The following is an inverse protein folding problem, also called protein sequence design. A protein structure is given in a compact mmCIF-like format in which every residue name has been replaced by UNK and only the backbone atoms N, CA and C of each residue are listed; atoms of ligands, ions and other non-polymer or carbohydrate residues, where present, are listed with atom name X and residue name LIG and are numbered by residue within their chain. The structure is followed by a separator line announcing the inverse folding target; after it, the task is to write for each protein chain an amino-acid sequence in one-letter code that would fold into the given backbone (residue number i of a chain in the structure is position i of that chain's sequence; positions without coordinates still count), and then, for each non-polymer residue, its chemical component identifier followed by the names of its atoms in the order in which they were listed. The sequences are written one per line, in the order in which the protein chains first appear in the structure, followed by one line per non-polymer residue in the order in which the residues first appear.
data_IF_038002814141
#
_entry.id   IF_038002814141
#
_cell.length_a   1.000
_cell.length_b   1.000
_cell.length_c   1.000
_cell.angle_alpha   90.00
_cell.angle_beta   90.00
_cell.angle_gamma   90.00
#
_symmetry.space_group_name_H-M   'P 1'
#
loop_
_entity.id
_entity.type
_entity.pdbx_description
1 polymer ?
#
# COMPACT_ATOMS: atom_id res chain seq x y z
N UNK A 1 -50.99 22.08 -1.58
CA UNK A 1 -52.34 21.53 -0.88
C UNK A 1 -51.22 20.17 -0.02
N UNK A 2 -51.58 19.90 1.31
CA UNK A 2 -51.09 18.87 1.98
C UNK A 2 -50.27 18.74 2.45
N UNK A 3 -49.89 19.47 3.83
CA UNK A 3 -48.65 19.07 4.93
C UNK A 3 -48.88 17.53 5.26
N UNK A 4 -47.80 16.57 5.13
CA UNK A 4 -47.88 15.43 5.23
C UNK A 4 -47.17 15.66 6.88
N UNK A 5 -47.31 16.03 7.47
CA UNK A 5 -46.94 15.73 9.09
C UNK A 5 -46.07 14.34 9.18
N UNK A 6 -45.05 13.63 9.22
CA UNK A 6 -44.50 12.86 9.55
C UNK A 6 -44.11 13.28 10.97
N UNK A 7 -44.30 13.29 12.05
CA UNK A 7 -43.87 13.45 13.38
C UNK A 7 -43.88 11.85 14.18
N UNK A 8 -42.54 11.80 14.01
CA UNK A 8 -41.52 10.59 15.00
C UNK A 8 -40.09 10.56 14.87
N UNK A 9 -39.04 11.48 14.70
CA UNK A 9 -38.21 11.80 15.03
C UNK A 9 -37.71 12.88 15.17
N UNK A 10 -37.20 13.57 15.77
CA UNK A 10 -36.50 15.14 15.98
C UNK A 10 -36.21 15.19 14.69
N UNK A 11 -36.60 16.44 13.87
CA UNK A 11 -36.08 16.64 12.54
C UNK A 11 -34.89 17.15 11.71
N UNK A 12 -33.98 15.74 11.91
CA UNK A 12 -32.39 15.79 12.01
C UNK A 12 -32.48 16.86 11.00
N UNK A 13 -31.38 17.51 11.04
CA UNK A 13 -30.64 18.27 9.82
C UNK A 13 -30.61 17.13 8.50
N UNK A 14 -31.12 17.13 7.48
CA UNK A 14 -30.58 16.31 6.31
C UNK A 14 -29.64 16.81 5.71
N UNK A 15 -28.40 16.11 5.12
CA UNK A 15 -27.62 16.08 4.41
C UNK A 15 -28.09 15.99 3.05
N UNK A 16 -27.27 16.81 2.21
CA UNK A 16 -28.39 16.75 0.47
C UNK A 16 -27.44 15.44 -0.20
N UNK A 17 -28.60 15.07 -0.93
CA UNK A 17 -28.39 13.93 -1.83
C UNK A 17 -27.05 13.82 -2.84
N UNK A 18 -26.56 14.75 -3.50
CA UNK A 18 -25.27 14.96 -3.67
C UNK A 18 -24.06 14.64 -2.57
N UNK A 19 -24.26 15.59 -1.43
CA UNK A 19 -23.22 15.19 -0.50
C UNK A 19 -22.94 14.00 -0.24
N UNK A 20 -24.02 13.12 0.47
CA UNK A 20 -24.25 11.72 0.00
C UNK A 20 -23.56 10.54 -0.56
N UNK A 21 -23.65 11.39 -1.83
CA UNK A 21 -22.96 10.45 -3.00
C UNK A 21 -21.63 10.59 -2.86
N UNK A 22 -20.96 11.63 -2.70
CA UNK A 22 -19.91 11.99 -2.46
C UNK A 22 -19.49 11.20 -1.73
N UNK A 23 -19.98 11.23 -0.84
CA UNK A 23 -19.08 10.09 0.73
C UNK A 23 -19.49 8.83 0.48
N UNK A 24 -20.51 8.40 -0.39
CA UNK A 24 -20.37 6.82 -0.70
C UNK A 24 -19.24 6.45 -1.74
N UNK A 25 -19.22 7.37 -2.77
CA UNK A 25 -17.87 7.45 -4.16
C UNK A 25 -16.48 7.41 -3.21
N UNK A 26 -16.69 8.23 -2.32
CA UNK A 26 -15.05 8.49 -1.59
C UNK A 26 -14.53 7.31 -0.75
N UNK A 27 -15.73 6.54 -0.01
CA UNK A 27 -15.77 5.42 0.69
C UNK A 27 -15.34 4.00 -0.57
N UNK A 28 -16.34 4.13 -1.10
CA UNK A 28 -15.65 2.98 -2.26
C UNK A 28 -14.35 3.35 -2.69
N UNK A 29 -13.66 4.41 -3.15
CA UNK A 29 -12.32 4.52 -3.41
C UNK A 29 -11.39 4.09 -2.64
N UNK A 30 -12.02 4.29 -1.15
CA UNK A 30 -11.08 3.91 -0.32
C UNK A 30 -10.79 2.67 -0.12
N UNK A 31 -11.50 1.57 -0.40
CA UNK A 31 -11.88 0.38 -0.33
C UNK A 31 -11.38 -0.35 -1.56
N UNK A 32 -11.15 0.22 -2.95
CA UNK A 32 -10.28 0.18 -3.80
C UNK A 32 -8.70 0.44 -3.24
N UNK A 33 -8.37 1.14 -2.61
CA UNK A 33 -6.90 1.75 -2.46
C UNK A 33 -6.49 0.10 -1.41
N UNK A 34 -7.57 0.34 -0.31
CA UNK A 34 -6.97 -0.72 0.45
C UNK A 34 -7.09 -2.53 -0.28
N UNK A 35 -7.45 -2.57 -0.72
CA UNK A 35 -8.06 -4.27 -1.84
C UNK A 35 -6.69 -4.09 -2.53
N UNK A 36 -6.65 -3.28 -3.30
CA UNK A 36 -4.68 -3.28 -3.89
C UNK A 36 -3.55 -3.93 -3.04
N UNK A 37 -3.52 -2.57 -2.43
CA UNK A 37 -2.47 -2.76 -1.46
C UNK A 37 -2.59 -3.83 -0.57
N UNK A 38 -3.45 -4.75 -0.51
CA UNK A 38 -3.48 -5.81 0.43
C UNK A 38 -2.26 -7.14 -0.24
N UNK A 39 -2.69 -6.97 -1.70
CA UNK A 39 -2.14 -7.47 -2.76
C UNK A 39 -0.74 -7.22 -3.30
N UNK A 40 -0.35 -6.47 -3.82
CA UNK A 40 0.32 -5.43 -4.08
C UNK A 40 1.51 -4.94 -3.00
N UNK A 41 1.44 -4.70 -1.92
CA UNK A 41 2.38 -4.62 -0.91
C UNK A 41 3.43 -5.56 -0.58
N UNK A 42 3.44 -6.82 -1.17
CA UNK A 42 3.89 -7.96 -0.95
C UNK A 42 5.11 -8.05 -1.84
N UNK A 43 5.10 -6.73 -3.18
CA UNK A 43 6.42 -6.67 -4.35
C UNK A 43 7.01 -5.97 -3.23
N UNK A 44 6.76 -5.27 -1.86
CA UNK A 44 7.97 -4.90 -0.62
C UNK A 44 9.02 -6.29 -0.11
N UNK A 45 8.04 -7.39 0.09
CA UNK A 45 8.88 -8.55 0.38
C UNK A 45 9.87 -9.19 -0.83
N UNK A 46 11.09 -9.03 -0.80
CA UNK A 46 12.00 -9.56 -1.78
C UNK A 46 12.16 -11.12 -1.51
N UNK A 47 11.34 -11.80 -0.73
CA UNK A 47 11.57 -13.31 -0.71
C UNK A 47 9.95 -13.99 -1.07
N UNK A 48 9.12 -12.99 -1.54
CA UNK A 48 7.82 -13.46 -1.61
C UNK A 48 7.18 -14.55 -2.90
N UNK A 49 8.11 -14.79 -3.57
CA UNK A 49 8.45 -15.97 -4.28
C UNK A 49 9.00 -17.29 -4.25
N UNK A 50 10.11 -16.54 -3.24
CA UNK A 50 10.87 -17.97 -2.69
C UNK A 50 10.70 -18.00 -1.20
N UNK A 51 9.21 -17.90 -0.04
CA UNK A 51 9.81 -17.77 1.14
C UNK A 51 10.56 -18.51 1.84
N UNK A 52 11.51 -17.81 2.69
CA UNK A 52 12.68 -18.59 3.68
C UNK A 52 12.15 -19.83 3.80
N UNK A 53 13.40 -20.96 2.81
CA UNK A 53 13.52 -22.26 3.83
C UNK A 53 14.05 -22.18 5.44
N UNK A 54 13.51 -23.02 6.15
CA UNK A 54 14.48 -22.50 7.32
C UNK A 54 15.96 -22.88 7.61
N UNK A 55 16.67 -24.30 6.42
CA UNK A 55 17.51 -24.40 6.16
C UNK A 55 19.00 -23.28 5.76
N UNK A 56 18.04 -22.71 4.61
CA UNK A 56 18.62 -21.25 3.66
C UNK A 56 19.09 -20.30 5.13
N UNK A 57 17.98 -19.70 5.54
CA UNK A 57 18.01 -19.00 6.92
C UNK A 57 19.52 -19.32 7.94
N UNK A 58 19.22 -20.13 8.45
CA UNK A 58 20.56 -21.01 8.99
C UNK A 58 22.22 -20.78 8.33
N UNK A 59 21.96 -21.28 6.84
CA UNK A 59 22.99 -21.31 6.45
C UNK A 59 24.06 -19.37 6.04
N UNK A 60 23.16 -18.80 5.95
CA UNK A 60 23.88 -17.70 5.49
C UNK A 60 24.03 -16.56 6.83
N UNK A 61 23.12 -16.95 8.43
CA UNK A 61 23.38 -16.60 9.54
C UNK A 61 24.56 -16.99 9.89
N UNK A 62 24.86 -18.50 9.50
CA UNK A 62 26.13 -19.03 9.50
C UNK A 62 27.82 -18.37 9.02
N UNK A 63 27.06 -18.37 7.73
CA UNK A 63 28.27 -17.78 6.96
C UNK A 63 28.78 -16.37 7.30
N UNK A 64 27.27 -15.46 7.68
CA UNK A 64 27.52 -13.76 8.05
C UNK A 64 28.16 -13.64 9.24
N UNK A 65 27.72 -14.79 10.56
CA UNK A 65 29.00 -14.94 11.50
C UNK A 65 30.08 -15.46 11.41
N UNK A 66 30.14 -16.19 10.53
CA UNK A 66 31.92 -16.29 10.38
C UNK A 66 32.53 -15.54 9.87
N UNK A 67 32.11 -15.18 8.86
CA UNK A 67 32.72 -14.02 7.99
C UNK A 67 32.93 -12.30 9.12
N UNK A 68 32.16 -12.47 9.89
CA UNK A 68 32.50 -11.14 11.46
C UNK A 68 33.58 -11.67 12.19
N UNK A 69 33.48 -13.05 12.44
CA UNK A 69 34.60 -13.36 13.26
C UNK A 69 35.96 -13.08 12.43
N UNK A 70 35.91 -13.94 11.18
CA UNK A 70 37.07 -13.88 10.17
C UNK A 70 37.50 -11.79 9.73
N UNK A 71 36.24 -11.15 9.93
CA UNK A 71 36.49 -10.02 10.27
C UNK A 71 37.12 -9.12 11.22
N UNK A 72 36.95 -9.62 12.54
CA UNK A 72 37.48 -9.41 13.81
C UNK A 72 38.77 -9.95 14.02
N UNK A 73 38.73 -11.41 13.08
CA UNK A 73 40.14 -11.82 13.28
C UNK A 73 41.74 -11.21 12.55
N UNK A 74 41.47 -10.65 11.86
CA UNK A 74 42.35 -9.76 10.53
C UNK A 74 42.13 -8.55 11.14
N UNK A 75 41.21 -8.36 12.38
CA UNK A 75 41.33 -6.07 12.86
C UNK A 75 42.91 -6.22 13.26
N UNK A 76 43.90 -5.38 13.07
CA UNK A 76 44.75 -4.86 13.29
C UNK A 76 45.06 -3.93 15.04
N UNK A 77 43.66 -3.00 14.75
CA UNK A 77 43.31 -1.83 15.99
C UNK A 77 41.99 -2.02 16.34
N UNK A 78 42.06 -1.58 17.20
CA UNK A 78 40.51 -1.57 18.13
C UNK A 78 39.50 -0.92 17.40
N UNK A 79 39.97 0.26 16.65
CA UNK A 79 39.14 1.03 15.39
C UNK A 79 38.64 0.26 14.47
N UNK A 80 39.52 -0.38 14.07
CA UNK A 80 39.21 -1.76 12.94
C UNK A 80 38.06 -2.65 13.36
N UNK A 81 38.30 -3.08 14.96
CA UNK A 81 37.54 -3.90 15.53
C UNK A 81 36.45 -3.25 15.48
N UNK A 82 35.75 -2.05 15.85
CA UNK A 82 35.04 -1.51 16.10
C UNK A 82 33.89 -1.55 14.62
N UNK A 83 34.93 -1.15 13.43
CA UNK A 83 33.88 -1.21 12.65
C UNK A 83 33.95 -2.50 11.69
N UNK A 84 34.53 -3.50 12.24
CA UNK A 84 34.16 -4.56 11.60
C UNK A 84 32.97 -5.20 12.33
N UNK A 85 32.43 -4.47 13.36
CA UNK A 85 31.27 -5.26 14.23
C UNK A 85 30.28 -4.27 13.95
N UNK A 86 30.61 -2.82 13.87
CA UNK A 86 29.52 -1.40 13.51
C UNK A 86 29.25 -1.21 11.75
N UNK A 87 29.89 -1.87 11.09
CA UNK A 87 30.22 -1.50 9.19
C UNK A 87 28.47 -2.58 9.12
N UNK A 88 27.87 -1.78 8.48
CA UNK A 88 26.32 -2.74 8.02
C UNK A 88 27.32 -3.33 6.82
N UNK A 89 26.92 -4.43 6.76
CA UNK A 89 27.77 -5.84 5.73
C UNK A 89 28.20 -5.61 4.37
N UNK A 90 28.59 -4.73 4.03
CA UNK A 90 28.98 -4.63 2.72
C UNK A 90 29.08 -6.03 1.92
N UNK A 91 28.71 -6.90 2.33
CA UNK A 91 28.83 -7.96 1.26
C UNK A 91 27.51 -8.12 0.66
N UNK A 92 27.01 -7.62 -0.98
CA UNK A 92 25.65 -7.72 -1.43
C UNK A 92 24.83 -8.52 -1.21
N UNK A 93 24.03 -8.12 -0.17
CA UNK A 93 23.02 -9.40 0.29
C UNK A 93 22.54 -10.00 -1.27
N UNK A 94 22.92 -11.23 -0.93
CA UNK A 94 22.09 -11.73 -2.50
C UNK A 94 20.36 -11.92 -2.42
N UNK A 95 20.48 -11.40 -3.96
CA UNK A 95 18.78 -11.62 -3.69
C UNK A 95 17.95 -12.87 -3.57
N UNK A 96 17.10 -12.79 -2.70
CA UNK A 96 16.42 -14.13 -2.46
C UNK A 96 15.30 -14.29 -3.08
N UNK A 97 15.10 -13.93 -4.32
CA UNK A 97 13.78 -14.02 -5.33
C UNK A 97 14.76 -15.56 -5.28
N UNK A 98 13.36 -16.19 -5.79
CA UNK A 98 13.42 -17.93 -6.96
C UNK A 98 14.66 -17.92 -7.76
N UNK A 99 14.42 -16.89 -8.52
CA UNK A 99 14.92 -17.04 -9.85
C UNK A 99 16.81 -16.89 -9.36
N UNK A 100 17.34 -16.28 -8.76
CA UNK A 100 18.51 -16.17 -8.05
C UNK A 100 18.39 -17.60 -7.11
N UNK A 101 17.65 -17.91 -6.58
CA UNK A 101 17.86 -19.65 -5.94
C UNK A 101 18.28 -20.33 -7.19
N UNK A 102 17.56 -20.39 -8.47
CA UNK A 102 17.73 -21.09 -9.37
C UNK A 102 19.51 -20.88 -10.06
N UNK A 103 19.24 -19.73 -10.14
CA UNK A 103 20.88 -19.03 -10.44
C UNK A 103 21.97 -19.99 -9.56
N UNK A 104 21.98 -20.06 -8.22
CA UNK A 104 22.73 -20.53 -7.35
C UNK A 104 22.76 -21.95 -7.13
N UNK A 105 21.83 -22.67 -7.60
CA UNK A 105 21.69 -24.42 -7.82
C UNK A 105 22.13 -24.79 -9.12
N UNK A 106 22.23 -23.85 -10.16
CA UNK A 106 22.56 -24.17 -11.70
C UNK A 106 24.18 -23.78 -11.11
N UNK A 107 24.82 -23.01 -11.12
CA UNK A 107 26.23 -22.51 -10.52
C UNK A 107 26.89 -23.70 -9.79
N UNK A 108 26.36 -23.71 -8.62
CA UNK A 108 26.93 -25.32 -7.53
C UNK A 108 26.87 -26.37 -8.43
N UNK A 109 26.07 -26.53 -9.25
CA UNK A 109 25.72 -27.78 -10.16
C UNK A 109 26.99 -28.27 -11.57
N UNK A 110 27.44 -27.25 -11.90
CA UNK A 110 28.42 -26.82 -12.82
C UNK A 110 29.84 -27.13 -11.84
N UNK A 111 30.01 -26.88 -10.73
CA UNK A 111 31.17 -26.79 -9.61
C UNK A 111 31.33 -28.44 -9.46
N UNK A 112 29.90 -28.94 -9.79
CA UNK A 112 30.45 -30.57 -9.48
C UNK A 112 30.34 -31.46 -10.36
N UNK A 113 30.85 -31.24 -11.78
CA UNK A 113 30.73 -31.20 -12.91
C UNK A 113 32.45 -31.26 -13.69
N UNK A 114 32.67 -32.27 -14.48
CA UNK A 114 33.86 -31.83 -15.14
C UNK A 114 34.41 -31.10 -15.93
N UNK A 115 35.02 -30.17 -15.97
CA UNK A 115 35.45 -28.98 -16.93
C UNK A 115 35.19 -29.74 -18.43
N UNK A 116 34.39 -29.25 -19.01
CA UNK A 116 33.95 -29.27 -20.63
C UNK A 116 32.60 -29.95 -20.80
N UNK A 117 31.78 -30.82 -19.40
CA UNK A 117 31.01 -31.08 -19.42
C UNK A 117 29.68 -31.24 -20.09
N UNK A 118 28.84 -31.25 -21.14
CA UNK A 118 27.52 -30.69 -21.81
C UNK A 118 26.42 -30.35 -20.69
N UNK A 119 25.72 -30.95 -20.11
CA UNK A 119 25.58 -30.96 -18.62
C UNK A 119 26.15 -29.61 -17.88
N UNK A 120 26.96 -29.82 -17.67
CA UNK A 120 27.75 -28.57 -17.07
C UNK A 120 27.41 -27.21 -17.84
N UNK A 121 27.42 -27.03 -19.25
CA UNK A 121 27.37 -26.06 -19.86
C UNK A 121 26.25 -25.38 -20.09
N UNK A 122 25.19 -26.67 -20.05
CA UNK A 122 23.68 -25.94 -19.84
C UNK A 122 23.36 -25.43 -18.58
N UNK A 123 23.74 -25.88 -17.53
CA UNK A 123 23.77 -25.24 -16.10
C UNK A 123 24.29 -24.00 -16.52
N UNK A 124 25.84 -23.59 -16.59
CA UNK A 124 25.61 -22.10 -17.18
C UNK A 124 24.75 -21.34 -17.42
N UNK A 125 24.47 -21.63 -18.75
CA UNK A 125 23.46 -21.29 -19.23
C UNK A 125 22.34 -20.37 -18.66
N UNK A 126 21.69 -21.44 -18.13
CA UNK A 126 20.49 -21.64 -16.71
C UNK A 126 21.11 -20.49 -15.54
N UNK A 127 22.26 -20.41 -15.27
CA UNK A 127 22.49 -19.84 -14.24
C UNK A 127 22.53 -18.68 -14.45
N UNK A 128 23.53 -17.60 -15.52
CA UNK A 128 23.12 -16.66 -16.32
C UNK A 128 21.90 -16.17 -16.30
N UNK A 129 20.87 -16.96 -16.93
CA UNK A 129 19.48 -16.21 -17.34
C UNK A 129 18.34 -16.02 -16.24
N UNK A 130 18.67 -17.23 -15.38
CA UNK A 130 17.95 -17.08 -13.94
C UNK A 130 18.33 -15.95 -12.95
N UNK A 131 19.81 -15.79 -13.48
CA UNK A 131 20.30 -14.24 -12.71
C UNK A 131 19.78 -12.97 -12.83
N UNK A 132 19.64 -12.66 -14.61
CA UNK A 132 19.13 -12.06 -15.62
C UNK A 132 17.61 -11.65 -15.13
N UNK A 133 16.75 -12.97 -15.33
CA UNK A 133 15.01 -12.53 -14.84
C UNK A 133 15.43 -12.22 -13.44
N UNK A 134 15.94 -12.58 -12.31
CA UNK A 134 15.94 -11.97 -11.05
C UNK A 134 16.45 -10.98 -10.85
N UNK A 135 17.43 -9.87 -11.51
CA UNK A 135 17.55 -8.92 -11.17
C UNK A 135 16.05 -7.94 -12.78
N UNK A 136 15.50 -8.28 -13.39
CA UNK A 136 14.32 -8.27 -14.02
C UNK A 136 13.13 -7.77 -12.94
N UNK A 137 12.65 -8.93 -11.93
CA UNK A 137 11.79 -9.02 -10.87
C UNK A 137 12.17 -8.22 -10.28
N UNK A 138 13.28 -7.84 -9.49
CA UNK A 138 13.50 -6.47 -8.48
C UNK A 138 13.73 -5.37 -8.98
N UNK A 139 13.91 -4.82 -10.48
CA UNK A 139 13.05 -3.60 -10.87
C UNK A 139 11.79 -3.96 -11.23
N UNK A 140 11.38 -4.41 -11.58
CA UNK A 140 9.77 -4.85 -11.54
C UNK A 140 9.25 -3.87 -10.21
N UNK A 141 9.25 -4.98 -9.12
CA UNK A 141 9.34 -5.16 -7.97
C UNK A 141 9.39 -3.02 -6.92
N UNK A 142 10.73 -3.15 -7.54
CA UNK A 142 11.13 -1.79 -7.01
C UNK A 142 9.98 -0.57 -8.00
N UNK A 143 9.62 -0.75 -8.79
CA UNK A 143 8.89 0.43 -9.65
C UNK A 143 7.58 0.29 -9.16
N UNK A 144 7.00 -1.12 -8.96
CA UNK A 144 5.94 -1.23 -8.48
C UNK A 144 5.65 -0.53 -7.00
N UNK A 145 6.18 -0.83 -6.04
CA UNK A 145 6.73 -0.14 -4.94
C UNK A 145 6.96 1.06 -4.78
N UNK A 146 7.32 1.85 -5.69
CA UNK A 146 7.83 3.81 -5.77
C UNK A 146 6.51 3.79 -6.31
N UNK A 147 5.94 3.58 -7.62
CA UNK A 147 4.81 3.78 -8.48
C UNK A 147 3.61 3.82 -8.12
N UNK A 148 3.22 2.78 -7.50
CA UNK A 148 1.81 2.02 -7.23
C UNK A 148 1.74 2.14 -5.88
N UNK A 149 2.63 1.69 -4.68
CA UNK A 149 2.22 1.13 -3.44
C UNK A 149 2.61 2.19 -2.48
N UNK A 150 3.64 2.83 -2.54
CA UNK A 150 3.96 4.27 -1.88
C UNK A 150 3.11 5.46 -2.05
N UNK A 151 2.88 5.72 -3.40
CA UNK A 151 1.21 6.63 -3.34
C UNK A 151 0.15 6.40 -3.05
N UNK A 152 0.06 5.30 -3.21
CA UNK A 152 -1.43 4.43 -2.61
C UNK A 152 -1.54 5.05 -0.89
N UNK A 153 -0.65 4.21 -0.45
CA UNK A 153 -0.13 5.23 1.35
C UNK A 153 -0.08 5.91 1.29
N UNK A 154 0.39 6.52 0.56
CA UNK A 154 0.37 8.05 1.10
C UNK A 154 -1.06 9.07 1.36
N UNK A 155 -1.85 8.52 -0.27
CA UNK A 155 -3.27 8.84 -0.22
C UNK A 155 -4.06 8.36 0.83
N UNK A 156 -3.70 7.23 1.15
CA UNK A 156 -4.74 6.46 2.03
C UNK A 156 -4.49 7.14 3.74
N UNK A 157 -2.94 7.18 4.03
CA UNK A 157 -2.49 7.84 5.03
C UNK A 157 -2.68 9.46 5.34
N UNK A 158 -2.83 10.08 4.57
CA UNK A 158 -2.73 11.61 4.34
C UNK A 158 -4.23 12.01 4.18
N UNK A 159 -4.60 11.89 2.60
CA UNK A 159 -5.54 12.29 1.77
C UNK A 159 -7.10 12.31 2.34
N UNK A 160 -6.95 10.76 2.50
CA UNK A 160 -8.16 9.41 2.89
C UNK A 160 -8.61 10.92 4.55
N UNK A 161 -7.27 10.64 5.24
CA UNK A 161 -7.50 11.03 6.97
C UNK A 161 -7.97 12.40 6.82
N UNK A 162 -7.29 13.18 6.23
CA UNK A 162 -8.35 14.70 5.96
C UNK A 162 -9.29 14.78 5.59
N UNK A 163 -9.82 14.00 4.90
CA UNK A 163 -11.03 14.11 3.78
C UNK A 163 -12.38 13.42 5.23
N UNK A 164 -12.03 12.41 6.09
CA UNK A 164 -12.72 11.66 7.01
C UNK A 164 -12.94 12.91 8.28
N UNK A 165 -11.43 13.90 8.61
CA UNK A 165 -11.74 14.44 9.54
C UNK A 165 -12.82 15.75 9.20
N UNK A 166 -12.89 16.15 7.92
CA UNK A 166 -13.80 17.42 7.36
C UNK A 166 -15.30 16.72 7.23
N UNK A 167 -15.34 15.40 7.16
CA UNK A 167 -16.69 14.94 7.31
C UNK A 167 -17.18 14.48 8.91
N UNK A 168 -16.09 14.57 9.23
CA UNK A 168 -16.35 14.38 10.91
C UNK A 168 -16.49 15.55 11.68
N UNK A 169 -15.82 16.91 11.19
CA UNK A 169 -16.56 18.33 11.62
C UNK A 169 -17.89 18.54 10.75
N UNK A 170 -18.63 18.33 9.67
CA UNK A 170 -20.01 18.70 8.94
C UNK A 170 -20.55 17.96 10.07
N UNK A 171 -20.60 16.57 10.33
CA UNK A 171 -21.53 15.80 11.47
C UNK A 171 -21.45 16.27 12.83
N UNK A 172 -20.07 16.72 13.04
CA UNK A 172 -20.31 17.53 14.49
C UNK A 172 -21.10 19.01 14.39
N UNK A 173 -21.30 19.49 13.95
CA UNK A 173 -21.60 21.23 13.26
C UNK A 173 -22.65 21.06 13.06
N UNK A 174 -23.06 19.95 12.28
CA UNK A 174 -24.65 19.22 12.35
C UNK A 174 -25.74 19.66 13.45
N UNK A 175 -24.79 18.27 14.69
CA UNK A 175 -25.60 17.84 15.36
C UNK A 175 -25.52 18.83 16.29
N UNK A 176 -24.91 20.32 16.62
CA UNK A 176 -24.70 21.12 17.54
C UNK A 176 -26.11 22.07 16.46
N UNK A 177 -26.13 22.01 15.66
CA UNK A 177 -27.43 22.91 14.75
C UNK A 177 -28.54 21.87 15.12
N UNK A 178 -28.46 20.66 15.19
CA UNK A 178 -29.95 20.08 15.45
C UNK A 178 -29.87 20.26 16.70
N UNK A 179 -29.03 20.63 17.89
CA UNK A 179 -29.13 20.60 19.24
C UNK A 179 -30.02 21.90 19.76
N UNK A 180 -29.12 22.76 18.71
CA UNK A 180 -29.58 24.51 19.29
C UNK A 180 -31.25 24.47 18.52
N UNK A 181 -31.34 24.17 17.76
CA UNK A 181 -33.20 24.19 16.97
C UNK A 181 -33.53 23.38 18.18
N UNK A 182 -33.08 22.05 18.41
CA UNK A 182 -33.94 21.44 19.47
C UNK A 182 -34.44 22.12 20.91
N UNK A 183 -33.20 23.28 21.48
CA UNK A 183 -33.28 24.16 22.45
C UNK A 183 -34.81 25.02 22.11
N UNK A 184 -34.62 25.73 20.98
CA UNK A 184 -35.24 26.39 20.43
C UNK A 184 -36.88 25.76 20.44
N UNK A 185 -37.02 24.74 19.69
CA UNK A 185 -38.59 24.09 19.49
C UNK A 185 -39.07 24.09 21.18
N UNK A 186 -38.13 23.61 21.74
CA UNK A 186 -38.67 23.38 23.46
C UNK A 186 -39.23 24.84 24.33
N UNK A 187 -38.39 25.63 24.00
CA UNK A 187 -38.72 27.36 24.52
C UNK A 187 -40.11 27.36 23.87
N UNK A 188 -40.10 27.13 22.53
CA UNK A 188 -41.01 27.68 21.74
C UNK A 188 -42.52 27.20 22.05
N UNK A 189 -42.95 25.67 22.84
CA UNK A 189 -43.42 24.48 23.17
C UNK A 189 -43.91 24.89 25.02
N UNK A 190 -43.36 25.99 25.26
CA UNK A 190 -43.43 26.62 27.04
C UNK A 190 -42.25 25.55 27.66
N UNK A 191 -42.16 24.93 27.14
CA UNK A 191 -41.01 23.90 27.94
C UNK A 191 -39.87 24.45 28.42
N UNK A 192 -40.14 25.36 28.71
CA UNK A 192 -38.82 26.36 29.41
C UNK A 192 -39.42 26.25 31.10
N UNK A 193 -38.17 25.19 31.90
CA UNK A 193 -38.49 24.70 33.32
C UNK A 193 -39.86 23.77 33.27
N UNK A 194 -40.50 22.92 32.53
CA UNK A 194 -41.35 21.98 32.99
C UNK A 194 -41.42 21.06 34.28
N UNK A 195 -40.97 21.87 35.32
CA UNK A 195 -40.60 21.50 36.97
C UNK A 195 -40.91 22.91 37.08
N UNK A 196 -42.10 23.08 38.34
CA UNK A 196 -41.88 23.86 39.34
C UNK A 196 -41.10 25.12 39.18
N UNK A 197 -41.72 25.95 38.40
CA UNK A 197 -41.61 27.64 38.62
C UNK A 197 -41.58 28.09 39.83
N UNK A 198 -41.01 27.90 40.97
CA UNK A 198 -40.62 28.48 42.13
C UNK A 198 -40.97 30.01 41.80
N UNK A 199 -39.95 30.78 40.95
CA UNK A 199 -39.84 32.28 40.93
C UNK A 199 -40.24 32.44 39.29
N UNK A 200 -41.29 33.02 39.12
CA UNK A 200 -41.23 33.97 38.09
C UNK A 200 -40.04 34.58 37.52
N UNK A 201 -39.36 33.89 36.48
CA UNK A 201 -38.60 34.90 35.54
C UNK A 201 -38.82 36.15 35.05
N UNK A 202 -38.60 37.34 34.90
CA UNK A 202 -38.65 38.45 34.27
C UNK A 202 -39.20 38.26 32.74
N UNK A 203 -39.88 38.45 32.01
CA UNK A 203 -40.25 38.28 30.61
C UNK A 203 -39.65 38.98 29.98
N UNK A 204 -38.29 40.02 30.01
CA UNK A 204 -37.65 40.78 29.86
C UNK A 204 -35.84 39.77 29.55
N UNK A 205 -35.94 38.96 29.95
CA UNK A 205 -34.66 37.80 30.39
C UNK A 205 -35.17 36.72 29.63
N UNK A 206 -36.35 36.54 29.55
CA UNK A 206 -36.66 35.69 28.74
C UNK A 206 -36.69 35.94 27.28
N UNK A 207 -36.94 37.36 26.82
CA UNK A 207 -36.70 37.79 25.36
C UNK A 207 -35.32 37.66 25.27
N UNK A 208 -34.38 38.12 26.09
CA UNK A 208 -33.15 38.63 25.89
C UNK A 208 -32.65 36.78 25.58
N UNK A 209 -33.36 36.05 26.03
CA UNK A 209 -32.58 34.57 25.83
C UNK A 209 -32.98 34.22 24.74
N UNK A 210 -33.88 34.43 24.35
CA UNK A 210 -34.73 33.63 23.10
C UNK A 210 -34.19 34.45 21.80
N UNK A 211 -33.65 36.34 21.67
CA UNK A 211 -32.39 36.47 21.05
C UNK A 211 -31.10 35.71 21.10
N UNK A 212 -30.60 35.31 21.56
CA UNK A 212 -29.73 34.52 22.38
C UNK A 212 -29.24 33.70 21.13
N UNK A 213 -30.34 32.54 21.01
CA UNK A 213 -30.50 31.16 20.65
C UNK A 213 -30.93 31.48 19.61
N UNK A 214 -31.21 32.82 18.76
CA UNK A 214 -31.47 32.39 17.72
C UNK A 214 -30.20 33.31 16.76
N UNK A 215 -29.41 33.80 17.32
CA UNK A 215 -27.74 34.39 16.97
C UNK A 215 -27.11 33.18 16.38
N UNK A 216 -27.33 32.28 17.94
CA UNK A 216 -26.45 30.79 17.81
C UNK A 216 -26.81 29.89 16.90
N UNK A 217 -28.49 29.94 17.01
CA UNK A 217 -28.51 29.08 15.28
C UNK A 217 -27.91 29.62 13.99
N UNK A 218 -28.08 30.81 13.87
CA UNK A 218 -27.53 31.39 12.45
C UNK A 218 -26.24 31.42 12.23
N UNK A 219 -25.69 31.52 13.69
CA UNK A 219 -23.67 31.04 13.68
C UNK A 219 -23.39 29.98 13.55
N UNK A 220 -24.39 28.43 13.97
CA UNK A 220 -24.40 27.21 13.66
C UNK A 220 -24.92 26.93 12.23
N UNK A 221 -25.46 27.45 11.85
CA UNK A 221 -25.80 27.50 10.11
C UNK A 221 -24.89 27.80 9.38
N UNK A 222 -24.02 28.97 9.45
CA UNK A 222 -23.01 29.30 8.80
C UNK A 222 -21.96 28.34 8.95
N UNK A 223 -21.51 27.84 10.07
CA UNK A 223 -20.80 26.77 10.57
C UNK A 223 -20.74 25.81 9.83
N UNK A 224 -22.02 24.92 9.45
CA UNK A 224 -22.79 23.93 9.54
C UNK A 224 -22.50 23.82 7.54
N UNK A 225 -23.12 25.38 7.11
CA UNK A 225 -22.24 25.00 5.67
C UNK A 225 -21.17 25.37 5.25
N UNK A 226 -20.22 25.83 6.11
CA UNK A 226 -18.89 26.27 5.97
C UNK A 226 -17.92 25.17 6.13
N UNK A 227 -18.56 24.33 7.19
CA UNK A 227 -17.74 22.91 7.13
C UNK A 227 -17.96 21.53 5.86
N UNK A 228 -19.02 21.75 5.20
CA UNK A 228 -19.86 21.38 4.16
C UNK A 228 -19.62 21.61 3.18
N UNK A 229 -18.95 22.93 2.89
CA UNK A 229 -18.48 22.94 1.32
C UNK A 229 -16.90 23.11 1.55
N UNK A 230 -16.18 22.91 2.59
CA UNK A 230 -15.03 22.75 2.95
C UNK A 230 -15.02 20.71 2.60
N UNK A 231 -16.30 19.98 3.14
CA UNK A 231 -16.11 18.37 3.04
C UNK A 231 -15.88 18.45 1.24
N UNK A 232 -17.05 18.84 0.46
CA UNK A 232 -17.48 18.53 -0.66
C UNK A 232 -16.03 18.85 -1.30
N UNK A 233 -15.42 20.59 -0.87
CA UNK A 233 -14.22 20.65 -2.40
C UNK A 233 -13.17 19.67 -2.01
N UNK A 234 -12.84 18.94 -0.64
CA UNK A 234 -12.01 17.94 -0.70
C UNK A 234 -12.14 16.58 -1.15
N UNK A 235 -13.58 16.01 -0.62
CA UNK A 235 -13.99 14.64 -1.34
C UNK A 235 -14.06 14.88 -2.96
N UNK A 236 -14.29 16.28 -3.79
CA UNK A 236 -14.24 15.96 -4.85
C UNK A 236 -12.98 16.46 -5.34
N UNK A 237 -11.87 16.90 -5.00
CA UNK A 237 -10.59 16.83 -4.81
C UNK A 237 -9.56 15.33 -4.83
N UNK A 238 -10.10 14.76 -3.90
CA UNK A 238 -9.71 13.57 -3.72
C UNK A 238 -10.09 12.39 -5.05
N UNK A 239 -11.36 12.77 -5.52
CA UNK A 239 -12.32 11.61 -6.42
C UNK A 239 -11.54 12.13 -7.91
N UNK A 240 -11.06 13.48 -8.12
CA UNK A 240 -10.34 13.42 -9.31
C UNK A 240 -9.04 13.56 -9.89
N UNK A 241 -8.16 13.20 -8.45
CA UNK A 241 -6.73 13.09 -8.67
C UNK A 241 -6.51 11.96 -9.86
N UNK A 242 -5.71 12.19 -10.35
CA UNK A 242 -5.15 11.23 -11.88
C UNK A 242 -3.97 10.40 -10.99
N UNK A 243 -3.55 10.51 -9.88
CA UNK A 243 -3.00 9.24 -9.21
C UNK A 243 -3.29 7.90 -8.95
N UNK A 244 -4.40 7.55 -8.62
CA UNK A 244 -4.18 6.38 -8.73
C UNK A 244 -4.61 5.59 -10.27
N UNK A 245 -4.81 6.22 -11.34
CA UNK A 245 -4.52 5.56 -12.87
C UNK A 245 -3.16 5.82 -13.15
N UNK A 246 -2.65 6.66 -12.86
CA UNK A 246 -1.30 6.76 -12.93
C UNK A 246 -0.02 5.44 -11.98
N UNK A 247 -0.74 5.35 -11.02
CA UNK A 247 0.05 3.95 -10.28
C UNK A 247 -0.40 2.99 -10.98
N UNK A 248 -1.89 2.52 -11.62
CA UNK A 248 -2.11 1.37 -12.32
C UNK A 248 -1.92 1.30 -14.00
N UNK A 249 -1.36 2.34 -13.93
CA UNK A 249 -0.27 2.47 -15.13
C UNK A 249 1.03 2.08 -15.20
N UNK A 250 1.72 2.62 -14.23
CA UNK A 250 3.01 1.86 -13.83
C UNK A 250 3.21 0.35 -13.14
N UNK A 251 2.16 0.28 -12.87
CA UNK A 251 2.16 -1.00 -12.43
C UNK A 251 1.96 -2.13 -13.82
N UNK A 252 1.02 -1.82 -14.46
CA UNK A 252 1.27 -2.82 -16.22
C UNK A 252 2.38 -2.33 -16.74
N UNK A 253 3.35 -1.13 -17.00
CA UNK A 253 4.26 -1.04 -17.38
C UNK A 253 5.59 -1.86 -16.70
N UNK A 254 5.89 -1.43 -15.27
CA UNK A 254 6.78 -2.49 -14.50
C UNK A 254 6.18 -3.96 -14.91
N UNK A 255 5.16 -4.77 -14.98
CA UNK A 255 4.64 -5.96 -15.31
C UNK A 255 5.20 -6.18 -16.74
N UNK A 256 4.70 -5.67 -17.85
CA UNK A 256 5.38 -5.86 -19.34
C UNK A 256 7.00 -5.92 -19.29
N UNK A 257 7.58 -4.80 -18.73
CA UNK A 257 9.13 -4.39 -18.88
C UNK A 257 9.97 -5.97 -18.51
N UNK A 258 9.40 -6.55 -17.02
CA UNK A 258 9.74 -7.68 -16.69
C UNK A 258 9.37 -9.05 -17.61
N UNK A 259 8.09 -8.97 -18.12
CA UNK A 259 7.34 -10.50 -18.55
C UNK A 259 8.71 -10.13 -20.13
N UNK A 260 8.87 -8.89 -20.71
CA UNK A 260 9.86 -8.95 -21.65
C UNK A 260 11.17 -9.72 -21.80
N UNK A 261 11.71 -9.21 -20.54
CA UNK A 261 13.39 -9.22 -19.79
C UNK A 261 13.51 -10.71 -19.89
N UNK A 262 12.22 -11.35 -18.94
CA UNK A 262 12.37 -13.02 -18.75
C UNK A 262 12.04 -13.46 -20.22
N UNK A 263 11.28 -12.75 -21.62
CA UNK A 263 10.92 -13.71 -22.79
C UNK A 263 12.18 -13.65 -23.20
N UNK A 264 13.23 -12.65 -23.81
CA UNK A 264 14.24 -12.42 -24.30
C UNK A 264 15.41 -13.32 -23.02
N UNK A 265 15.34 -13.44 -22.50
CA UNK A 265 15.87 -14.08 -20.92
C UNK A 265 16.09 -15.70 -21.48
N UNK A 266 14.86 -16.35 -21.54
CA UNK A 266 14.51 -17.68 -21.81
C UNK A 266 14.73 -18.33 -23.68
N UNK A 267 14.38 -16.99 -24.20
CA UNK A 267 14.74 -17.30 -25.68
C UNK A 267 15.92 -17.82 -25.91
N UNK A 268 16.91 -16.87 -25.13
CA UNK A 268 18.43 -17.19 -25.42
C UNK A 268 18.90 -18.36 -24.96
N UNK A 269 18.57 -19.16 -23.71
CA UNK A 269 18.64 -20.01 -23.15
C UNK A 269 17.88 -21.37 -23.85
N UNK A 270 17.00 -21.18 -24.60
CA UNK A 270 16.35 -22.24 -24.90
C UNK A 270 17.15 -22.72 -26.58
N UNK A 271 17.74 -21.83 -27.28
CA UNK A 271 18.49 -21.70 -28.38
C UNK A 271 19.95 -22.68 -27.54
N UNK A 272 20.21 -22.15 -26.59
CA UNK A 272 21.91 -22.63 -26.41
C UNK A 272 21.44 -23.73 -25.88
N UNK A 273 20.71 -24.12 -25.53
CA UNK A 273 20.40 -25.57 -24.53
C UNK A 273 20.13 -25.75 -25.44
N UNK A 274 19.03 -26.11 -26.66
CA UNK A 274 18.80 -26.68 -27.48
C UNK A 274 19.85 -27.20 -28.46
N UNK A 275 21.06 -26.38 -28.65
CA UNK A 275 22.10 -26.33 -29.67
C UNK A 275 22.90 -27.63 -29.03
N UNK A 276 23.31 -27.75 -27.59
CA UNK A 276 23.81 -28.59 -26.88
C UNK A 276 23.27 -29.61 -26.80
N UNK A 277 22.03 -29.73 -26.53
CA UNK A 277 21.59 -31.46 -26.72
C UNK A 277 21.50 -31.81 -27.63
N UNK A 278 20.91 -31.05 -29.38
CA UNK A 278 21.53 -31.67 -30.72
C UNK A 278 23.06 -32.63 -30.52
N UNK A 279 23.65 -31.86 -30.04
CA UNK A 279 25.21 -31.96 -30.15
C UNK A 279 25.38 -33.58 -29.78
N UNK A 280 24.93 -33.02 -28.65
CA UNK A 280 24.95 -34.08 -27.47
C UNK A 280 24.40 -35.65 -27.68
N UNK A 281 22.95 -35.34 -28.77
CA UNK A 281 22.31 -36.34 -29.09
C UNK A 281 23.14 -37.08 -30.07
N UNK A 282 24.33 -36.31 -30.91
CA UNK A 282 24.62 -36.85 -32.23
C UNK A 282 26.02 -37.18 -31.97
N UNK A 283 26.58 -36.95 -30.63
CA UNK A 283 27.87 -37.92 -30.31
C UNK A 283 27.33 -38.89 -29.70
N UNK A 284 26.42 -39.27 -29.15
CA UNK A 284 25.85 -40.46 -28.13
C UNK A 284 25.63 -41.44 -29.88
N UNK A 285 24.66 -40.81 -31.00
CA UNK A 285 24.26 -41.70 -31.83
C UNK A 285 25.69 -42.28 -32.37
N UNK A 286 26.54 -41.58 -32.82
CA UNK A 286 27.87 -41.84 -33.50
C UNK A 286 28.33 -42.65 -32.66
N UNK A 287 28.75 -42.53 -31.51
CA UNK A 287 29.43 -43.77 -30.75
C UNK A 287 28.66 -44.97 -30.38
N UNK A 288 27.48 -45.10 -30.93
CA UNK A 288 26.71 -46.33 -31.08
C UNK A 288 27.03 -46.96 -32.31
N UNK A 289 26.89 -46.06 -33.35
CA UNK A 289 27.38 -46.69 -34.87
C UNK A 289 28.74 -46.90 -35.09
N UNK A 290 29.46 -47.20 -34.09
CA UNK A 290 30.98 -47.05 -34.83
C UNK A 290 30.88 -48.94 -33.51
N UNK A 291 30.28 -49.15 -33.21
CA UNK A 291 30.33 -50.55 -32.08
C UNK A 291 29.42 -51.87 -33.14
#
# INVERSE_FOLDING_TARGET
MFLKWNGGVAEKTQLPADYRELEARVDALQKVHVKMLSVTSQFSNEAYDYPPNLRESITDLSRTVANRVQALSNAATPGEAQDAITAPAQVPHEPKTFSHAISRAAAASVALLPDGDPLGSGFEKISTASRQIGQARLAMDKAIVDNLNTPWTTTLNITFKNVARERQAVENSRLLLDAAKAKQRQREQGGGTGGITLFKKNPADEAAADEQLRHEIERLEDEFITTMEKAVESMTGLLNTPEPLKGLSAFVTAQLDYHQAAVDSLHDVAESIGAIQREQEAAYLASRGRA
#
